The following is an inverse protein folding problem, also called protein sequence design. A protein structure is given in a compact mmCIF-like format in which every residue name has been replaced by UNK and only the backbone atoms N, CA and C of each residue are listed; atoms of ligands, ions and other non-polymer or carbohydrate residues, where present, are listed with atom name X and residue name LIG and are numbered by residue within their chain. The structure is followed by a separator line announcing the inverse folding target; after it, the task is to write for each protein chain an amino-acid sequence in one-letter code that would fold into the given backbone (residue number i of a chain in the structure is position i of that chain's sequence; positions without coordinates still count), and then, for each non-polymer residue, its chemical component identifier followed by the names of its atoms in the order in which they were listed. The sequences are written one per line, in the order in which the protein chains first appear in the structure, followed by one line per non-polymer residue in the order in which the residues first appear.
data_IF_098071627932
#
_entry.id   IF_098071627932
#
_cell.length_a   1.000
_cell.length_b   1.000
_cell.length_c   1.000
_cell.angle_alpha   90.00
_cell.angle_beta   90.00
_cell.angle_gamma   90.00
#
_symmetry.space_group_name_H-M   'P 1'
#
loop_
_entity.id
_entity.type
_entity.pdbx_description
1 polymer ?
#
# COMPACT_ATOMS: atom_id res chain seq x y z
N UNK A 1 12.34 -3.64 -3.24
CA UNK A 1 12.63 -2.74 -1.88
C UNK A 1 11.86 -1.52 -1.64
N UNK A 2 11.16 -1.55 -0.43
CA UNK A 2 10.09 -0.65 -0.01
C UNK A 2 10.81 0.65 -0.38
N UNK A 3 9.59 1.80 -1.06
CA UNK A 3 9.70 3.17 -1.27
C UNK A 3 9.11 3.76 -0.42
N UNK A 4 9.38 5.12 -0.12
CA UNK A 4 8.47 5.97 0.67
C UNK A 4 7.13 6.18 0.36
N UNK A 5 5.83 6.23 1.32
CA UNK A 5 4.47 6.51 0.33
C UNK A 5 4.47 7.26 0.05
N UNK A 6 4.92 8.59 0.20
CA UNK A 6 4.88 9.85 -0.62
C UNK A 6 4.91 9.87 -2.42
N UNK A 7 5.50 8.75 -2.87
CA UNK A 7 6.01 8.40 -4.11
C UNK A 7 5.39 7.32 -4.53
N UNK A 8 4.43 6.63 -3.67
CA UNK A 8 2.71 5.44 -4.42
C UNK A 8 2.43 6.22 -5.52
N UNK A 9 2.38 5.33 -6.85
CA UNK A 9 1.61 6.07 -7.73
C UNK A 9 0.27 5.24 -7.89
N UNK A 10 -0.62 6.09 -9.07
CA UNK A 10 -2.16 5.64 -8.66
C UNK A 10 -1.92 4.80 -9.68
N UNK A 11 -2.86 4.18 -9.63
CA UNK A 11 -3.78 3.28 -10.80
C UNK A 11 -2.91 2.14 -10.82
N UNK A 12 -2.36 2.09 -10.04
CA UNK A 12 -1.44 0.16 -9.96
C UNK A 12 -1.72 -0.26 -9.07
N UNK A 13 -1.26 -1.77 -9.06
CA UNK A 13 -1.39 -2.94 -7.86
C UNK A 13 -0.25 -2.47 -7.74
N UNK A 14 -0.47 -2.42 -6.02
CA UNK A 14 1.12 -2.52 -5.01
C UNK A 14 0.93 -2.94 -4.10
N UNK A 15 1.88 -2.99 -2.82
CA UNK A 15 1.93 -3.85 -1.96
C UNK A 15 1.90 -2.67 -1.17
N UNK A 16 1.52 -2.75 -0.10
CA UNK A 16 1.74 -1.50 1.47
C UNK A 16 2.46 -1.83 3.08
N UNK A 17 2.73 -1.06 3.40
CA UNK A 17 3.59 -1.84 4.40
C UNK A 17 3.53 -0.08 5.81
N UNK A 18 3.54 -0.34 6.85
CA UNK A 18 3.63 0.29 7.80
C UNK A 18 5.14 -0.18 8.24
N UNK A 19 5.82 0.54 8.71
CA UNK A 19 7.11 0.19 9.29
C UNK A 19 7.21 1.57 10.07
N UNK A 20 7.88 0.77 11.12
CA UNK A 20 8.06 1.77 12.86
C UNK A 20 9.15 0.70 13.41
N UNK A 21 9.62 1.49 14.69
CA UNK A 21 10.15 0.99 15.44
C UNK A 21 9.95 -0.15 15.81
N UNK A 22 8.68 -1.01 16.24
CA UNK A 22 8.05 -2.50 16.17
C UNK A 22 8.47 -3.11 14.78
N UNK A 23 8.78 -3.02 14.05
CA UNK A 23 8.99 -3.32 12.91
C UNK A 23 8.61 -3.21 11.45
N UNK A 24 8.07 -3.76 10.42
CA UNK A 24 7.61 -4.28 9.31
C UNK A 24 6.66 -4.80 9.62
N UNK A 25 5.24 -4.64 9.39
CA UNK A 25 3.97 -4.76 8.90
C UNK A 25 3.16 -4.36 7.63
N UNK A 26 3.46 -5.74 7.05
CA UNK A 26 3.27 -5.77 5.70
C UNK A 26 1.80 -6.31 4.99
N UNK A 27 1.06 -4.87 4.28
CA UNK A 27 -0.39 -5.36 3.86
C UNK A 27 -0.13 -6.31 2.32
N UNK A 28 -0.14 -7.72 2.35
CA UNK A 28 -0.01 -8.65 1.55
C UNK A 28 -1.41 -8.94 0.54
N UNK A 29 -1.88 -7.80 -0.04
CA UNK A 29 -2.79 -7.92 -0.59
C UNK A 29 -2.72 -6.58 -1.70
N UNK A 30 -3.22 -6.87 -3.06
CA UNK A 30 -3.34 -5.77 -3.82
C UNK A 30 -3.93 -4.70 -3.33
N UNK A 31 -3.25 -3.12 -3.50
CA UNK A 31 -3.83 -2.60 -3.13
C UNK A 31 -3.56 -0.92 -4.58
N UNK A 32 -4.02 -0.44 -4.62
CA UNK A 32 -4.08 0.76 -5.20
C UNK A 32 -4.65 2.23 -4.67
N UNK A 33 -3.89 3.38 -5.31
CA UNK A 33 -3.51 4.71 -4.55
C UNK A 33 -5.08 5.65 -4.81
N UNK A 34 -6.00 5.98 -4.41
CA UNK A 34 -7.00 6.90 -4.42
C UNK A 34 -6.84 7.94 -4.00
N UNK A 35 -7.42 9.66 -4.16
CA UNK A 35 -7.13 10.77 -4.24
C UNK A 35 -7.50 10.84 -2.37
N UNK A 36 -8.06 9.98 -1.92
CA UNK A 36 -9.07 9.73 -0.60
C UNK A 36 -7.98 9.06 0.80
N UNK A 37 -7.28 8.00 -0.06
CA UNK A 37 -6.75 6.71 0.57
C UNK A 37 -6.33 5.88 -0.22
N UNK A 38 -6.85 4.40 0.31
CA UNK A 38 -6.08 3.27 -0.11
C UNK A 38 -7.68 2.46 -0.36
N UNK A 39 -7.50 1.67 -1.34
CA UNK A 39 -8.42 0.52 -1.36
C UNK A 39 -7.91 -0.94 -1.76
N UNK A 40 -8.58 -1.69 -1.49
CA UNK A 40 -8.24 -2.96 -1.86
C UNK A 40 -8.18 -3.48 -3.70
N UNK A 41 -7.22 -3.75 -4.05
CA UNK A 41 -7.60 -3.26 -6.18
C UNK A 41 -8.64 -4.93 -6.39
N UNK A 42 -9.25 -5.76 -5.68
CA UNK A 42 -9.52 -7.04 -5.74
C UNK A 42 -10.68 -7.28 -5.46
N UNK A 43 -11.49 -6.18 -4.08
CA UNK A 43 -12.65 -6.36 -3.74
C UNK A 43 -13.35 -5.00 -3.64
N UNK A 44 -12.25 -3.63 -3.99
CA UNK A 44 -12.37 -2.27 -4.41
C UNK A 44 -13.37 -1.83 -3.08
N UNK A 45 -12.63 -2.57 -1.89
CA UNK A 45 -12.80 -1.75 -0.27
C UNK A 45 -12.03 -0.66 -0.40
N UNK A 46 -12.54 0.20 0.65
CA UNK A 46 -11.99 0.69 1.27
C UNK A 46 -10.95 -0.19 2.12
N UNK A 47 -9.32 0.45 2.19
CA UNK A 47 -8.28 -0.10 3.23
C UNK A 47 -8.09 0.84 4.23
N UNK A 48 -8.28 0.67 5.60
CA UNK A 48 -8.12 1.58 6.62
C UNK A 48 -6.82 1.82 7.13
N UNK A 49 -5.74 2.35 6.40
CA UNK A 49 -4.92 1.54 6.65
C UNK A 49 -3.73 2.90 6.88
N UNK A 50 -2.88 3.43 7.68
CA UNK A 50 -1.77 4.72 6.80
C UNK A 50 -0.65 4.24 6.77
N UNK A 51 -0.50 3.60 5.42
CA UNK A 51 1.18 3.17 5.59
C UNK A 51 2.14 4.18 5.31
N UNK A 52 3.47 3.80 5.42
CA UNK A 52 4.50 4.71 5.03
C UNK A 52 5.41 4.02 4.02
N UNK A 53 5.50 2.76 3.63
CA UNK A 53 5.99 2.71 2.47
C UNK A 53 5.03 1.89 1.77
N UNK A 54 5.72 1.66 0.03
CA UNK A 54 4.84 0.57 -0.52
C UNK A 54 6.07 0.08 -1.53
N UNK A 55 5.97 -0.98 -2.12
CA UNK A 55 6.36 -1.76 -3.44
C UNK A 55 5.61 -2.19 -4.42
N UNK A 56 6.14 -2.75 -5.61
CA UNK A 56 5.53 -3.25 -6.88
C UNK A 56 4.69 -4.03 -5.92
N UNK A 57 3.43 -4.92 -6.56
CA UNK A 57 2.79 -5.69 -6.33
C UNK A 57 3.47 -6.90 -7.74
N UNK A 58 4.01 -8.25 -7.29
CA UNK A 58 4.76 -9.20 -7.67
C UNK A 58 3.79 -10.11 -8.00
N UNK A 59 3.83 -10.78 -8.60
CA UNK A 59 2.59 -11.53 -9.45
C UNK A 59 3.53 -12.81 -9.85
#
# INVERSE_FOLDING_TARGET
MWEPISTAPYDRDIELAVIDRNGEHTLVIPCRRIPDGWVNAVTKRRVEVQPTHWRECKR
#
